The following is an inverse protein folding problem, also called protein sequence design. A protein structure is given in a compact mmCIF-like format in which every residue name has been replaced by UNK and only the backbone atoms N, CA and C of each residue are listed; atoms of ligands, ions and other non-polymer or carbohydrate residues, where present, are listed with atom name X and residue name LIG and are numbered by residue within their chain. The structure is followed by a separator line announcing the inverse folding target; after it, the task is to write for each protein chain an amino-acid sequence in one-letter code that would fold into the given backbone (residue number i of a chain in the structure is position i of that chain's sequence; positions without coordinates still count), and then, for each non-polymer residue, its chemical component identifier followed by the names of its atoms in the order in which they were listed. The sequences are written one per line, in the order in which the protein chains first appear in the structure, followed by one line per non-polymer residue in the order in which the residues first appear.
data_IF_153109735731
#
_entry.id   IF_153109735731
#
_cell.length_a   1.000
_cell.length_b   1.000
_cell.length_c   1.000
_cell.angle_alpha   90.00
_cell.angle_beta   90.00
_cell.angle_gamma   90.00
#
_symmetry.space_group_name_H-M   'P 1'
#
loop_
_entity.id
_entity.type
_entity.pdbx_description
1 polymer ?
#
# COMPACT_ATOMS: atom_id res chain seq x y z
N UNK A 1 -3.09 -0.12 18.84
CA UNK A 1 -1.94 -1.79 17.94
C UNK A 1 -0.58 -1.26 17.81
N UNK A 2 -0.75 -0.08 16.66
CA UNK A 2 0.67 0.56 16.32
C UNK A 2 2.08 0.57 17.52
N UNK A 3 2.21 1.39 18.37
CA UNK A 3 3.24 1.64 19.29
C UNK A 3 4.12 0.14 19.88
N UNK A 4 3.15 -0.66 20.57
CA UNK A 4 3.36 -1.99 20.94
C UNK A 4 3.81 -2.58 19.92
N UNK A 5 3.31 -2.83 19.02
CA UNK A 5 3.93 -3.54 18.15
C UNK A 5 5.28 -3.06 17.42
N UNK A 6 5.27 -1.98 17.18
CA UNK A 6 6.63 -1.18 16.63
C UNK A 6 7.88 -1.11 17.90
N UNK A 7 7.27 -1.25 19.27
CA UNK A 7 8.60 -1.23 20.03
C UNK A 7 8.99 -2.68 20.22
N UNK A 8 8.47 -3.91 19.73
CA UNK A 8 9.51 -5.61 19.94
C UNK A 8 9.91 -5.59 18.26
N UNK A 9 9.33 -4.77 17.12
CA UNK A 9 9.78 -4.90 15.84
C UNK A 9 11.49 -4.18 15.75
N UNK A 10 11.12 -3.07 16.81
CA UNK A 10 12.20 -2.06 16.66
C UNK A 10 13.55 -2.51 17.41
N UNK A 11 13.30 -3.55 18.23
CA UNK A 11 14.26 -4.23 19.10
C UNK A 11 15.71 -4.94 18.21
N UNK A 12 14.65 -5.53 17.23
CA UNK A 12 15.01 -6.35 16.12
C UNK A 12 15.83 -5.74 14.58
N UNK A 13 15.85 -4.64 14.49
CA UNK A 13 15.95 -3.76 13.31
C UNK A 13 17.57 -3.65 13.73
N UNK A 14 18.45 -3.68 12.74
CA UNK A 14 19.63 -2.98 12.42
C UNK A 14 19.32 -1.28 12.37
N UNK A 15 20.79 -1.15 12.53
CA UNK A 15 20.14 0.70 12.13
C UNK A 15 20.50 1.33 10.96
N UNK A 16 21.03 -0.01 9.73
CA UNK A 16 21.05 0.25 8.44
C UNK A 16 19.59 -0.10 8.36
N UNK A 17 18.86 -0.37 8.50
CA UNK A 17 17.20 -2.00 8.45
C UNK A 17 16.48 -0.42 8.47
N UNK A 18 16.60 0.47 9.66
CA UNK A 18 15.85 1.84 10.13
C UNK A 18 16.05 2.98 9.23
N UNK A 19 16.99 2.96 8.83
CA UNK A 19 17.79 3.87 8.02
C UNK A 19 17.41 3.53 6.72
N UNK A 20 17.11 2.86 5.84
CA UNK A 20 16.29 2.61 4.58
C UNK A 20 15.11 2.82 4.74
N UNK A 21 14.47 2.14 5.99
CA UNK A 21 12.98 2.66 6.07
C UNK A 21 12.61 4.04 5.83
N UNK A 22 13.71 4.50 6.89
CA UNK A 22 13.07 6.17 6.77
C UNK A 22 13.39 6.69 5.08
N UNK A 23 14.52 6.59 4.79
CA UNK A 23 14.84 7.14 3.26
C UNK A 23 13.79 6.43 2.60
N UNK A 24 13.49 4.83 2.63
CA UNK A 24 12.00 5.18 1.38
C UNK A 24 11.01 5.44 1.96
N UNK A 25 10.60 5.71 3.02
CA UNK A 25 9.06 6.79 3.52
C UNK A 25 9.63 8.80 2.84
N UNK A 26 10.49 8.67 2.82
CA UNK A 26 10.92 10.05 2.17
C UNK A 26 10.54 10.68 0.91
N UNK A 27 11.19 9.24 0.23
CA UNK A 27 10.79 8.91 -1.53
C UNK A 27 10.11 7.85 -1.82
N UNK A 28 9.73 6.93 -1.57
CA UNK A 28 8.97 5.77 -1.92
C UNK A 28 9.13 5.20 -3.11
N UNK A 29 8.97 6.78 -4.26
CA UNK A 29 8.62 6.42 -5.71
C UNK A 29 10.03 6.11 -6.94
N UNK A 30 10.93 5.91 -6.47
CA UNK A 30 12.34 5.67 -7.30
C UNK A 30 12.30 4.17 -7.02
N UNK A 31 12.32 3.19 -5.69
CA UNK A 31 12.23 1.99 -5.17
C UNK A 31 10.95 1.24 -5.67
N UNK A 32 9.98 2.04 -5.63
CA UNK A 32 8.53 1.43 -6.27
C UNK A 32 8.70 1.19 -7.61
N UNK A 33 8.86 2.41 -8.55
CA UNK A 33 8.88 2.18 -9.62
C UNK A 33 10.15 1.15 -10.52
N UNK A 34 11.43 1.25 -9.92
CA UNK A 34 12.12 0.42 -9.95
C UNK A 34 11.35 -1.24 -10.07
N UNK A 35 11.14 -1.27 -8.75
CA UNK A 35 10.40 -2.62 -8.59
C UNK A 35 9.43 -3.19 -9.80
N UNK A 36 8.63 -2.08 -10.05
CA UNK A 36 7.37 -2.33 -11.07
C UNK A 36 8.25 -2.24 -12.16
N UNK A 37 9.24 -1.79 -12.62
CA UNK A 37 8.96 -1.75 -14.48
C UNK A 37 10.54 -2.45 -14.89
N UNK A 38 11.46 -2.21 -13.72
CA UNK A 38 12.59 -3.00 -13.92
C UNK A 38 12.91 -4.48 -13.10
N UNK A 39 12.61 -4.44 -11.87
CA UNK A 39 13.04 -6.00 -11.23
C UNK A 39 14.04 -6.01 -10.91
N UNK A 40 14.72 -6.49 -10.31
CA UNK A 40 16.15 -6.92 -8.63
C UNK A 40 16.89 -7.14 -10.22
N UNK A 41 18.36 -7.19 -10.23
CA UNK A 41 19.19 -7.38 -10.39
C UNK A 41 19.42 -6.21 -12.04
N UNK A 42 18.79 -5.27 -11.60
CA UNK A 42 18.94 -4.29 -12.91
C UNK A 42 20.09 -3.17 -12.57
N UNK A 43 20.20 -2.66 -10.85
CA UNK A 43 20.94 -1.83 -10.53
C UNK A 43 21.25 -2.09 -9.20
N UNK A 44 22.55 -2.53 -8.74
CA UNK A 44 23.35 -3.08 -7.29
C UNK A 44 22.43 -2.35 -6.29
N UNK A 45 22.86 -1.23 -6.06
CA UNK A 45 22.61 0.12 -5.22
C UNK A 45 21.52 0.16 -4.68
N UNK A 46 20.45 -0.06 -5.33
CA UNK A 46 18.86 -0.43 -5.36
C UNK A 46 18.11 -2.15 -5.00
N UNK A 47 19.13 -2.73 -5.41
CA UNK A 47 18.87 -4.28 -5.06
C UNK A 47 19.14 -4.20 -3.61
N UNK A 48 21.06 -3.69 -3.33
CA UNK A 48 20.99 -4.09 -2.01
C UNK A 48 19.91 -3.16 -0.89
N UNK A 49 19.61 -2.02 -1.02
CA UNK A 49 18.28 -0.68 -0.42
C UNK A 49 17.25 -2.23 -0.15
N UNK A 50 16.41 -2.57 -1.19
CA UNK A 50 15.59 -3.27 -1.27
C UNK A 50 15.82 -4.30 -0.38
N UNK A 51 16.63 -5.35 -0.48
CA UNK A 51 17.38 -6.34 0.53
C UNK A 51 16.99 -6.09 1.89
N UNK A 52 17.31 -4.69 2.27
CA UNK A 52 17.43 -4.17 3.54
C UNK A 52 16.22 -4.37 4.11
N UNK A 53 15.58 -3.66 3.83
CA UNK A 53 13.50 -3.19 3.86
C UNK A 53 13.23 -4.68 4.07
N UNK A 54 13.15 -5.92 2.82
CA UNK A 54 13.08 -7.31 2.79
C UNK A 54 13.39 -7.75 4.25
N UNK A 55 14.71 -7.47 4.66
CA UNK A 55 14.81 -8.13 5.74
C UNK A 55 14.03 -7.50 6.84
N UNK A 56 13.69 -6.47 7.31
CA UNK A 56 13.28 -5.90 7.75
C UNK A 56 12.17 -5.87 8.52
N UNK A 57 10.96 -6.23 6.87
CA UNK A 57 9.48 -6.30 7.42
C UNK A 57 9.14 -8.02 7.79
N UNK A 58 10.01 -8.96 7.13
CA UNK A 58 10.51 -10.55 7.94
C UNK A 58 9.98 -10.48 9.45
N UNK A 59 10.58 -9.62 9.47
CA UNK A 59 11.33 -9.69 11.47
C UNK A 59 9.88 -9.69 12.24
N UNK A 60 8.50 -8.99 11.51
CA UNK A 60 7.57 -8.61 12.34
C UNK A 60 6.52 -9.58 11.54
N UNK A 61 5.24 -9.41 12.56
CA UNK A 61 3.94 -10.12 12.36
C UNK A 61 3.11 -9.76 12.88
N UNK A 62 2.08 -9.59 12.94
CA UNK A 62 0.58 -9.10 12.95
C UNK A 62 -0.31 -9.97 14.16
N UNK A 63 0.08 -9.51 15.36
CA UNK A 63 -0.29 -10.78 16.30
C UNK A 63 -1.64 -10.52 16.24
N UNK A 64 -2.88 -9.41 15.23
CA UNK A 64 -4.32 -9.84 15.11
C UNK A 64 -4.28 -8.84 14.02
N UNK A 65 -5.13 -9.48 13.42
CA UNK A 65 -5.56 -9.14 12.33
C UNK A 65 -6.50 -7.72 11.79
N UNK A 66 -6.07 -6.90 11.65
CA UNK A 66 -5.81 -5.29 10.76
C UNK A 66 -6.82 -4.98 9.74
N UNK A 67 -7.54 -4.14 9.79
CA UNK A 67 -8.07 -3.05 8.36
C UNK A 67 -6.82 -1.99 8.20
N UNK A 68 -6.21 -1.60 6.80
CA UNK A 68 -5.35 -0.27 6.71
C UNK A 68 -6.08 -0.13 5.30
N UNK A 69 -5.30 1.53 4.80
CA UNK A 69 -6.22 2.03 4.07
C UNK A 69 -5.01 2.65 2.97
N UNK A 70 -5.62 2.63 1.71
CA UNK A 70 -4.74 3.21 0.72
C UNK A 70 -5.23 4.08 -0.32
N UNK A 71 -5.39 5.53 -0.36
CA UNK A 71 -5.28 6.25 -1.78
C UNK A 71 -4.59 6.02 -2.25
N UNK A 72 -5.02 5.63 -3.81
CA UNK A 72 -4.24 5.81 -5.13
C UNK A 72 -5.01 5.87 -5.97
N UNK A 73 -4.77 6.25 -7.71
CA UNK A 73 -5.43 6.44 -8.83
C UNK A 73 -5.73 4.92 -9.59
N UNK A 74 -6.26 5.25 -10.75
CA UNK A 74 -6.60 4.36 -11.02
C UNK A 74 -5.52 2.83 -11.88
N UNK A 75 -4.25 3.48 -11.95
CA UNK A 75 -3.26 2.19 -12.03
C UNK A 75 -3.25 1.04 -11.77
N UNK A 76 -3.55 1.07 -10.62
CA UNK A 76 -3.94 -0.77 -9.97
C UNK A 76 -4.38 -1.35 -11.07
N UNK A 77 -5.28 -0.33 -11.76
CA UNK A 77 -6.18 -1.52 -12.87
C UNK A 77 -5.27 -1.53 -13.99
N UNK A 78 -4.66 -0.34 -14.34
CA UNK A 78 -3.94 -0.73 -16.21
C UNK A 78 -4.12 0.59 -16.30
N UNK A 79 -2.67 1.26 -16.76
CA UNK A 79 -2.98 3.02 -17.39
C UNK A 79 -3.77 2.99 -17.80
N UNK A 80 -4.66 2.72 -18.76
CA UNK A 80 -5.97 3.10 -19.34
C UNK A 80 -7.07 3.58 -18.53
N UNK A 81 -6.79 3.20 -17.09
CA UNK A 81 -7.75 3.07 -15.86
C UNK A 81 -7.21 4.25 -15.61
N UNK A 82 -5.83 5.01 -15.44
CA UNK A 82 -5.50 6.46 -14.28
C UNK A 82 -5.69 7.56 -14.78
N UNK A 83 -6.77 7.64 -16.21
CA UNK A 83 -7.09 9.12 -16.82
C UNK A 83 -8.31 8.78 -17.04
N UNK A 84 -8.93 7.45 -16.77
CA UNK A 84 -10.31 7.55 -17.28
C UNK A 84 -11.49 7.09 -16.34
N UNK A 85 -10.89 7.48 -15.45
CA UNK A 85 -11.86 7.06 -13.94
C UNK A 85 -12.69 7.50 -13.68
N UNK A 86 -12.08 8.91 -13.87
CA UNK A 86 -13.03 10.04 -13.25
C UNK A 86 -13.64 11.21 -14.25
N UNK A 87 -14.67 12.15 -14.34
CA UNK A 87 -14.99 13.27 -14.77
C UNK A 87 -15.45 13.93 -13.90
N UNK A 88 -14.06 14.60 -13.87
CA UNK A 88 -13.95 15.92 -12.88
C UNK A 88 -14.25 15.23 -11.53
N UNK A 89 -15.41 15.93 -10.77
CA UNK A 89 -15.33 15.16 -9.71
C UNK A 89 -16.38 14.17 -9.13
N UNK A 90 -16.64 13.37 -10.35
CA UNK A 90 -17.38 12.22 -10.31
C UNK A 90 -16.94 10.97 -10.65
N UNK A 91 -17.08 9.84 -10.48
CA UNK A 91 -16.61 8.58 -10.75
C UNK A 91 -17.46 8.51 -12.51
N UNK A 92 -16.74 8.10 -13.42
CA UNK A 92 -16.95 7.84 -14.76
C UNK A 92 -17.85 6.29 -14.20
N UNK A 93 -19.58 6.00 -14.13
CA UNK A 93 -20.03 4.87 -13.97
C UNK A 93 -19.64 3.68 -15.06
N UNK A 94 -19.75 4.10 -16.14
CA UNK A 94 -19.41 2.88 -17.27
C UNK A 94 -17.71 2.22 -16.77
N UNK A 95 -17.14 3.45 -16.70
CA UNK A 95 -15.82 3.09 -16.41
C UNK A 95 -15.62 1.90 -15.06
N UNK A 96 -16.18 2.43 -14.13
CA UNK A 96 -16.38 1.94 -12.53
C UNK A 96 -17.30 0.44 -13.17
N UNK A 97 -18.10 0.40 -13.83
CA UNK A 97 -18.80 -0.85 -14.19
C UNK A 97 -17.84 -2.22 -14.62
N UNK A 98 -17.51 -1.47 -15.74
CA UNK A 98 -16.27 -2.07 -16.59
C UNK A 98 -14.76 -2.64 -15.32
N UNK A 99 -14.49 -1.75 -14.89
CA UNK A 99 -13.47 -1.95 -13.95
C UNK A 99 -14.17 -2.95 -12.53
N UNK A 100 -15.46 -3.65 -11.76
CA UNK A 100 -15.75 -3.86 -11.04
C UNK A 100 -15.99 -5.29 -12.25
N UNK A 101 -16.40 -5.36 -13.33
CA UNK A 101 -16.68 -6.77 -13.74
C UNK A 101 -15.28 -7.36 -13.92
N UNK A 102 -14.34 -6.67 -14.54
CA UNK A 102 -13.00 -7.43 -14.61
C UNK A 102 -11.71 -7.58 -13.43
N UNK A 103 -12.04 -6.77 -12.49
CA UNK A 103 -11.28 -6.83 -11.09
C UNK A 103 -12.01 -7.39 -10.05
N UNK A 104 -13.01 -7.36 -10.08
CA UNK A 104 -13.93 -7.90 -8.73
C UNK A 104 -13.74 -9.77 -8.32
N UNK A 105 -13.38 -9.92 -7.64
CA UNK A 105 -12.97 -11.18 -6.85
C UNK A 105 -11.52 -12.06 -7.86
N UNK A 106 -11.34 -10.90 -8.13
CA UNK A 106 -9.25 -11.67 -9.03
C UNK A 106 -8.84 -10.89 -8.18
N UNK A 107 -7.44 -11.67 -8.30
CA UNK A 107 -6.01 -11.12 -7.19
C UNK A 107 -5.22 -10.17 -8.44
N UNK A 108 -5.12 -9.00 -7.52
CA UNK A 108 -3.61 -8.17 -8.03
C UNK A 108 -2.47 -8.87 -6.93
N UNK A 109 -1.44 -8.40 -7.72
CA UNK A 109 -0.43 -8.20 -7.12
C UNK A 109 0.96 -6.93 -7.19
N UNK A 110 0.83 -6.49 -5.89
CA UNK A 110 2.13 -5.35 -6.09
C UNK A 110 3.32 -5.29 -5.72
N UNK A 111 4.02 -5.55 -6.93
CA UNK A 111 5.41 -5.27 -7.08
C UNK A 111 6.18 -4.86 -6.12
N UNK A 112 5.92 -2.93 -6.28
CA UNK A 112 6.45 -2.14 -5.30
C UNK A 112 6.04 -2.90 -3.30
N UNK A 113 6.84 -1.94 -3.16
CA UNK A 113 5.87 -2.16 -1.55
C UNK A 113 5.04 -0.98 -1.33
N UNK A 114 3.82 -1.91 -0.32
CA UNK A 114 2.63 -1.60 -0.31
C UNK A 114 2.50 -0.55 1.08
N UNK A 115 3.05 0.98 0.68
CA UNK A 115 1.76 2.04 1.82
C UNK A 115 0.99 2.01 1.79
N UNK A 116 0.21 1.98 3.26
CA UNK A 116 -0.99 2.08 3.78
C UNK A 116 -1.11 2.88 5.12
N UNK A 117 -2.17 3.22 4.90
CA UNK A 117 -2.32 3.72 6.84
C UNK A 117 -3.12 3.07 7.46
N UNK A 118 -3.44 2.94 9.11
CA UNK A 118 -4.25 2.21 10.35
C UNK A 118 -5.04 3.48 9.74
N UNK A 119 -5.96 4.66 9.77
CA UNK A 119 -6.63 5.59 10.02
C UNK A 119 -6.61 5.47 8.46
N UNK A 120 -8.11 5.83 8.16
CA UNK A 120 -8.92 6.31 6.57
C UNK A 120 -9.16 7.91 6.96
N UNK A 121 -7.36 8.91 6.80
CA UNK A 121 -7.06 9.47 6.99
C UNK A 121 -7.75 10.73 5.67
N UNK A 122 -6.99 11.84 5.76
CA UNK A 122 -7.80 13.24 5.15
C UNK A 122 -6.59 13.00 3.62
N UNK A 123 -5.60 13.04 3.74
CA UNK A 123 -4.71 12.55 3.01
C UNK A 123 -5.18 11.95 1.97
N UNK A 124 -6.23 10.87 2.22
CA UNK A 124 -6.62 10.11 0.86
C UNK A 124 -8.01 10.83 0.70
N UNK A 125 -8.33 11.88 0.63
CA UNK A 125 -9.56 12.57 0.15
C UNK A 125 -9.51 13.02 -1.04
N UNK A 126 -7.89 12.97 -1.50
CA UNK A 126 -7.27 14.05 -2.66
C UNK A 126 -7.40 12.26 -3.96
N UNK A 127 -7.31 11.77 -3.67
CA UNK A 127 -7.57 10.05 -4.50
C UNK A 127 -8.54 9.85 -4.85
N UNK A 128 -8.52 9.39 -6.29
CA UNK A 128 -10.25 8.68 -6.74
C UNK A 128 -10.13 7.15 -6.37
N UNK A 129 -9.19 6.72 -5.83
CA UNK A 129 -9.51 4.83 -5.57
C UNK A 129 -9.02 5.17 -4.24
N UNK A 130 -9.71 4.61 -3.38
CA UNK A 130 -9.68 4.35 -1.82
C UNK A 130 -9.72 2.70 -1.93
N UNK A 131 -8.92 2.26 -1.30
CA UNK A 131 -8.51 0.78 -0.79
C UNK A 131 -8.48 0.59 0.60
N UNK A 132 -9.16 -0.24 0.81
CA UNK A 132 -9.93 -1.02 2.50
C UNK A 132 -9.11 -1.92 2.22
N UNK A 133 -8.18 -2.52 2.83
CA UNK A 133 -7.36 -3.68 2.77
C UNK A 133 -7.07 -3.99 4.40
N UNK A 134 -7.62 -5.48 4.51
CA UNK A 134 -7.07 -6.51 5.33
C UNK A 134 -6.18 -7.35 5.40
N UNK A 135 -5.55 -6.98 5.95
CA UNK A 135 -4.20 -8.01 6.37
C UNK A 135 -4.20 -9.12 7.88
N UNK A 136 -4.30 -10.26 7.57
CA UNK A 136 -4.72 -11.65 8.16
C UNK A 136 -3.43 -11.14 10.35
N UNK A 137 -4.33 -11.37 10.96
CA UNK A 137 -3.15 -12.11 11.94
C UNK A 137 -2.20 -13.30 11.22
N UNK A 138 -0.45 -13.32 11.45
CA UNK A 138 0.57 -13.62 10.87
C UNK A 138 0.69 -13.17 9.73
N UNK A 139 0.17 -12.25 9.20
CA UNK A 139 0.99 -11.45 8.02
C UNK A 139 1.90 -10.52 8.28
N UNK A 140 2.61 -10.28 7.40
CA UNK A 140 4.34 -9.15 7.43
C UNK A 140 3.37 -7.91 6.95
N UNK A 141 3.80 -7.31 8.20
CA UNK A 141 3.93 -5.39 8.10
C UNK A 141 4.37 -4.84 9.48
N UNK A 142 4.73 -3.71 8.47
CA UNK A 142 5.44 -2.90 9.90
C UNK A 142 4.59 -1.84 9.94
N UNK A 143 4.65 -1.79 11.28
CA UNK A 143 4.45 -0.40 11.33
C UNK A 143 5.27 1.01 11.63
N UNK A 144 5.64 1.83 10.73
CA UNK A 144 6.99 2.36 10.42
C UNK A 144 6.86 3.83 11.00
N UNK A 145 5.59 4.58 11.10
CA UNK A 145 5.75 5.67 11.57
C UNK A 145 6.21 6.59 12.34
N UNK A 146 7.13 5.09 13.94
CA UNK A 146 8.03 6.00 14.47
C UNK A 146 9.41 6.91 13.98
N UNK A 147 9.50 5.39 12.56
CA UNK A 147 11.07 6.23 12.47
C UNK A 147 10.45 6.67 10.90
N UNK A 148 9.28 7.09 10.11
CA UNK A 148 8.85 7.26 9.37
C UNK A 148 9.73 9.06 8.82
N UNK A 149 10.01 9.38 7.83
CA UNK A 149 10.27 10.64 7.77
C UNK A 149 9.25 11.68 7.71
N UNK A 150 8.37 11.34 7.61
CA UNK A 150 7.00 11.73 7.95
C UNK A 150 6.04 11.49 9.03
N UNK A 151 6.26 11.14 9.85
CA UNK A 151 5.66 11.04 11.47
C UNK A 151 4.10 11.59 11.52
N UNK A 152 3.26 10.85 12.35
CA UNK A 152 2.34 10.98 12.48
C UNK A 152 0.76 10.49 11.17
N UNK A 153 1.73 9.91 10.46
CA UNK A 153 0.84 9.39 9.39
C UNK A 153 -0.04 7.74 9.39
N UNK A 154 0.90 7.51 10.84
CA UNK A 154 0.23 6.31 11.41
C UNK A 154 0.63 4.86 10.25
N UNK A 155 1.57 4.77 9.51
CA UNK A 155 2.15 4.25 8.08
C UNK A 155 2.11 2.25 8.43
N UNK A 156 1.47 1.63 8.16
CA UNK A 156 1.75 0.04 8.04
C UNK A 156 2.26 -0.20 6.61
N UNK A 157 3.56 -0.48 6.39
CA UNK A 157 4.34 -0.79 5.39
C UNK A 157 4.42 -2.28 5.19
N UNK A 158 3.51 -2.94 4.14
CA UNK A 158 3.77 -4.22 3.54
C UNK A 158 4.88 -4.53 3.04
N UNK A 159 4.97 -5.81 2.48
CA UNK A 159 6.66 -6.26 1.71
C UNK A 159 6.41 -6.26 0.66
N UNK A 160 7.36 -6.10 -0.51
CA UNK A 160 6.91 -5.83 -2.05
C UNK A 160 6.43 -7.51 -1.92
N UNK A 161 5.91 -7.71 -4.04
CA UNK A 161 4.98 -8.39 -4.59
C UNK A 161 3.98 -8.95 -3.40
N UNK A 162 3.71 -8.24 -2.55
CA UNK A 162 2.45 -8.42 -1.82
C UNK A 162 0.82 -8.72 -2.94
N UNK A 163 0.49 -9.99 -2.43
CA UNK A 163 -1.14 -10.33 -3.55
C UNK A 163 -2.27 -10.11 -2.45
N UNK A 164 -3.07 -9.58 -3.06
CA UNK A 164 -4.57 -8.99 -2.08
C UNK A 164 -5.44 -9.88 -3.26
N UNK A 165 -6.65 -10.05 -2.84
CA UNK A 165 -7.77 -10.56 -3.52
C UNK A 165 -9.00 -9.37 -3.26
N UNK A 166 -9.21 -8.98 -4.42
CA UNK A 166 -10.66 -7.70 -4.65
C UNK A 166 -11.58 -8.51 -3.96
N UNK A 167 -12.34 -8.07 -3.16
CA UNK A 167 -13.64 -8.48 -2.32
C UNK A 167 -14.67 -8.08 -3.46
N UNK A 168 -14.52 -6.92 -3.15
CA UNK A 168 -15.66 -5.74 -3.93
C UNK A 168 -15.41 -4.41 -4.58
N UNK A 169 -15.73 -4.03 -4.79
CA UNK A 169 -15.70 -2.70 -5.98
C UNK A 169 -16.86 -1.66 -5.91
N UNK A 170 -17.12 -0.73 -5.32
CA UNK A 170 -18.10 0.19 -5.31
C UNK A 170 -17.85 2.03 -5.25
N UNK A 171 -18.67 2.32 -5.72
CA UNK A 171 -18.39 4.11 -5.96
C UNK A 171 -18.94 4.48 -4.97
N UNK A 172 -18.21 5.29 -4.16
CA UNK A 172 -18.73 6.12 -2.80
C UNK A 172 -18.87 7.35 -2.52
N UNK A 173 -19.23 8.47 -1.64
CA UNK A 173 -19.64 9.69 -1.99
C UNK A 173 -18.95 10.24 -1.19
N UNK A 174 -17.40 11.35 -0.52
CA UNK A 174 -16.82 11.40 0.25
C UNK A 174 -16.41 12.78 0.11
N UNK A 175 -17.24 13.69 0.92
CA UNK A 175 -16.63 15.49 0.90
C UNK A 175 -16.81 15.79 -0.43
N UNK A 176 -18.24 15.62 -1.13
CA UNK A 176 -18.57 16.14 -2.04
C UNK A 176 -17.91 16.00 -3.10
N UNK A 177 -17.02 14.92 -3.17
CA UNK A 177 -16.57 13.89 -4.44
C UNK A 177 -16.88 12.43 -4.28
N UNK A 178 -17.04 12.03 -5.56
CA UNK A 178 -16.82 10.15 -5.41
C UNK A 178 -15.63 10.31 -5.71
N UNK A 179 -15.70 8.54 -5.37
CA UNK A 179 -14.42 7.46 -5.70
C UNK A 179 -14.77 6.18 -5.83
N UNK A 180 -13.90 5.34 -6.50
CA UNK A 180 -14.13 4.08 -6.25
C UNK A 180 -13.37 3.47 -5.16
N UNK A 181 -14.05 2.65 -4.56
CA UNK A 181 -13.65 1.90 -3.25
C UNK A 181 -13.98 0.74 -3.51
N UNK A 182 -12.34 0.08 -2.96
CA UNK A 182 -11.90 -1.26 -2.99
C UNK A 182 -11.63 -1.90 -1.66
N UNK A 183 -12.61 -3.28 -1.62
CA UNK A 183 -12.46 -3.76 -0.26
C UNK A 183 -11.89 -4.87 -0.77
N UNK A 184 -10.55 -5.45 -0.36
CA UNK A 184 -9.23 -6.19 -0.55
C UNK A 184 -8.99 -6.92 0.94
N UNK A 185 -8.19 -8.10 0.70
CA UNK A 185 -7.94 -9.08 1.72
C UNK A 185 -6.20 -9.70 0.93
N UNK A 186 -5.38 -9.34 1.99
CA UNK A 186 -3.78 -10.10 1.73
C UNK A 186 -3.95 -11.48 1.54
N UNK A 187 -3.00 -12.02 0.59
CA UNK A 187 -3.01 -13.53 0.87
C UNK A 187 -1.87 -13.50 1.28
N UNK A 188 -1.56 -14.08 2.75
CA UNK A 188 -0.23 -14.47 3.27
C UNK A 188 -0.49 -15.71 3.34
#
# INVERSE_FOLDING_TARGET
MGKKEYSKWKSTLTEEEKRQITLYTRNASPINTYLREEGIGSKPDMDKKIELIDKALIKTKLKDSVTVYRGTDGIIFGKEFQTTLMNGNKVNGEVAKKIKKEFEGTMLLERGYLSTLLVNGTLFLARPVLIELKIPKGGNAGYVDPISYYPGQLEMLLPRDTKYYIDNIKIIVNGGSQRLKVEARVLS
#
